data_IF_020006487015
#
_entry.id   IF_020006487015
#
_cell.length_a   1.000
_cell.length_b   1.000
_cell.length_c   1.000
_cell.angle_alpha   90.00
_cell.angle_beta   90.00
_cell.angle_gamma   90.00
#
_symmetry.space_group_name_H-M   'P 1'
#
loop_
_entity.id
_entity.type
_entity.pdbx_description
1 polymer ?
#
# COMPACT_ATOMS: atom_id res chain seq x y z
N UNK A 1 -27.10 -47.03 -49.47
CA UNK A 1 -27.57 -46.58 -48.23
C UNK A 1 -26.86 -46.64 -47.35
N UNK A 2 -26.31 -48.23 -47.14
CA UNK A 2 -25.41 -48.31 -45.90
C UNK A 2 -24.08 -47.53 -46.00
N UNK A 3 -23.55 -47.23 -47.25
CA UNK A 3 -22.43 -46.26 -47.14
C UNK A 3 -22.50 -44.90 -46.91
N UNK A 4 -23.68 -44.37 -46.82
CA UNK A 4 -24.18 -42.79 -46.58
C UNK A 4 -24.28 -43.12 -44.87
N UNK A 5 -24.39 -44.00 -44.54
CA UNK A 5 -24.88 -44.16 -42.73
C UNK A 5 -23.41 -44.64 -42.46
N UNK A 6 -22.76 -45.56 -42.88
CA UNK A 6 -21.10 -45.50 -42.18
C UNK A 6 -20.28 -43.99 -42.33
N UNK A 7 -20.61 -43.38 -43.09
CA UNK A 7 -20.06 -41.75 -43.54
C UNK A 7 -20.54 -40.94 -42.15
N UNK A 8 -21.77 -41.19 -42.08
CA UNK A 8 -22.28 -40.76 -41.04
C UNK A 8 -21.50 -40.66 -39.21
N UNK A 9 -21.70 -42.26 -39.24
CA UNK A 9 -20.83 -42.68 -37.93
C UNK A 9 -19.66 -42.40 -38.02
N UNK A 10 -18.89 -42.08 -39.25
CA UNK A 10 -17.38 -41.86 -39.07
C UNK A 10 -17.65 -40.23 -39.25
N UNK A 11 -18.71 -39.74 -39.69
CA UNK A 11 -18.48 -37.85 -39.40
C UNK A 11 -18.97 -37.19 -38.48
N UNK A 12 -19.02 -38.24 -37.38
CA UNK A 12 -18.67 -37.99 -36.01
C UNK A 12 -17.63 -36.72 -35.83
N UNK A 13 -17.25 -35.45 -35.37
CA UNK A 13 -16.66 -34.06 -35.59
C UNK A 13 -15.35 -34.84 -35.42
N UNK A 14 -14.68 -34.64 -36.65
CA UNK A 14 -13.47 -34.53 -37.07
C UNK A 14 -12.53 -34.10 -35.70
N UNK A 15 -11.78 -35.45 -35.45
CA UNK A 15 -11.20 -35.37 -34.06
C UNK A 15 -10.23 -33.98 -34.45
N UNK A 16 -9.51 -33.30 -35.10
CA UNK A 16 -8.92 -31.77 -35.17
C UNK A 16 -9.78 -30.74 -34.60
N UNK A 17 -11.57 -30.84 -34.94
CA UNK A 17 -12.54 -30.13 -34.33
C UNK A 17 -12.37 -30.11 -33.03
N UNK A 18 -12.61 -31.17 -32.64
CA UNK A 18 -12.47 -31.57 -30.97
C UNK A 18 -10.54 -30.80 -30.38
N UNK A 19 -9.26 -31.19 -30.79
CA UNK A 19 -8.65 -30.86 -30.81
C UNK A 19 -8.41 -28.62 -30.94
N UNK A 20 -9.00 -28.26 -31.72
CA UNK A 20 -9.65 -26.95 -31.76
C UNK A 20 -10.45 -26.43 -30.86
N UNK A 21 -11.61 -27.21 -30.34
CA UNK A 21 -12.41 -27.27 -29.20
C UNK A 21 -11.82 -26.67 -27.91
N UNK A 22 -10.68 -27.82 -27.65
CA UNK A 22 -10.13 -28.11 -26.32
C UNK A 22 -9.12 -27.21 -26.22
N UNK A 23 -8.46 -26.10 -27.60
CA UNK A 23 -7.32 -25.63 -27.13
C UNK A 23 -7.89 -24.47 -26.93
N UNK A 24 -9.24 -23.86 -27.57
CA UNK A 24 -10.04 -22.90 -27.60
C UNK A 24 -10.47 -22.55 -26.13
N UNK A 25 -10.90 -23.77 -25.43
CA UNK A 25 -11.52 -23.89 -24.15
C UNK A 25 -10.21 -23.65 -23.16
N UNK A 26 -9.20 -24.20 -23.58
CA UNK A 26 -8.08 -24.06 -22.39
C UNK A 26 -7.37 -22.38 -22.34
N UNK A 27 -7.70 -22.10 -24.02
CA UNK A 27 -7.04 -20.64 -23.88
C UNK A 27 -8.07 -19.55 -23.41
N UNK A 28 -9.42 -19.83 -22.89
CA UNK A 28 -10.51 -19.13 -22.31
C UNK A 28 -10.39 -19.43 -20.59
N UNK A 29 -9.42 -20.22 -20.26
CA UNK A 29 -9.58 -20.89 -18.91
C UNK A 29 -8.16 -20.36 -17.58
N UNK A 30 -7.71 -19.46 -18.34
CA UNK A 30 -6.49 -18.50 -17.31
C UNK A 30 -6.90 -17.12 -16.79
N UNK A 31 -7.50 -17.47 -15.67
CA UNK A 31 -7.54 -16.22 -14.91
C UNK A 31 -6.01 -15.60 -14.25
N UNK A 32 -5.38 -14.75 -15.31
CA UNK A 32 -4.35 -13.79 -14.68
C UNK A 32 -4.69 -13.57 -13.10
N UNK A 33 -4.70 -14.51 -12.42
CA UNK A 33 -4.80 -13.62 -11.66
C UNK A 33 -3.44 -12.72 -11.38
N UNK A 34 -3.78 -11.59 -11.71
CA UNK A 34 -2.25 -10.28 -11.62
C UNK A 34 -2.28 -10.04 -10.12
N UNK A 35 -1.80 -10.95 -9.49
CA UNK A 35 -1.11 -10.41 -8.02
C UNK A 35 -0.51 -9.26 -8.40
N UNK A 36 -0.74 -8.36 -8.21
CA UNK A 36 0.07 -7.27 -8.24
C UNK A 36 0.90 -7.05 -7.08
N UNK A 37 2.04 -7.73 -6.81
CA UNK A 37 2.48 -7.85 -5.85
C UNK A 37 3.01 -6.31 -5.75
N UNK A 38 2.53 -5.64 -4.37
CA UNK A 38 3.11 -4.33 -3.82
C UNK A 38 3.89 -4.68 -3.23
N UNK A 39 5.41 -4.47 -4.08
CA UNK A 39 6.54 -4.37 -3.80
C UNK A 39 6.87 -3.12 -2.03
N UNK A 40 6.66 -4.15 -0.87
CA UNK A 40 6.68 -3.34 0.06
C UNK A 40 8.44 -3.27 0.12
N UNK A 41 8.91 -1.67 0.53
CA UNK A 41 9.88 -1.12 1.25
C UNK A 41 9.75 -1.05 2.99
N UNK A 42 11.10 -1.57 3.62
CA UNK A 42 11.19 -1.07 4.89
C UNK A 42 11.94 0.05 4.62
N UNK A 43 10.96 1.33 5.55
CA UNK A 43 11.32 2.40 5.85
C UNK A 43 11.55 2.82 7.51
N UNK A 44 12.91 2.94 7.27
CA UNK A 44 13.19 3.96 8.93
C UNK A 44 13.29 5.24 9.04
N UNK A 45 13.74 5.79 10.14
CA UNK A 45 13.80 7.15 10.40
C UNK A 45 13.62 7.94 11.79
N UNK A 46 14.23 9.27 11.51
CA UNK A 46 13.75 9.42 12.96
C UNK A 46 13.37 10.64 12.87
N UNK A 47 12.33 10.86 13.78
CA UNK A 47 11.59 12.51 14.34
C UNK A 47 12.55 12.88 15.35
N UNK A 48 12.38 14.65 14.94
CA UNK A 48 12.81 15.32 15.94
C UNK A 48 12.09 16.49 16.02
N UNK A 49 12.19 17.58 16.85
CA UNK A 49 11.63 18.58 17.31
C UNK A 49 12.47 19.86 16.39
N UNK A 50 11.67 21.02 16.13
CA UNK A 50 12.33 22.17 16.19
C UNK A 50 14.04 22.91 16.28
N UNK A 51 14.35 22.17 17.45
CA UNK A 51 15.14 21.39 18.52
C UNK A 51 16.46 20.68 18.10
N UNK A 52 16.00 19.87 17.20
CA UNK A 52 16.93 18.30 16.86
C UNK A 52 16.86 17.39 17.67
N UNK A 53 16.08 17.86 19.09
CA UNK A 53 15.18 16.61 19.94
C UNK A 53 14.86 15.37 19.00
N UNK A 54 14.76 14.19 19.40
CA UNK A 54 14.16 13.46 19.17
C UNK A 54 12.59 13.41 19.83
N UNK A 55 11.93 13.30 19.20
CA UNK A 55 10.12 12.81 19.59
C UNK A 55 9.73 11.48 19.85
N UNK A 56 9.76 10.71 20.94
CA UNK A 56 8.97 9.86 21.32
C UNK A 56 7.54 9.90 21.24
N UNK A 57 6.65 8.98 20.72
CA UNK A 57 5.35 8.73 20.91
C UNK A 57 4.55 9.47 19.51
N UNK A 58 5.25 9.96 18.21
CA UNK A 58 4.69 9.93 17.26
C UNK A 58 4.18 8.75 16.27
N UNK A 59 2.79 9.40 16.05
CA UNK A 59 2.41 8.56 15.24
C UNK A 59 2.59 8.77 13.77
N UNK A 60 3.28 7.29 12.86
CA UNK A 60 3.22 7.44 11.40
C UNK A 60 2.51 6.50 10.87
N UNK A 61 1.77 7.03 10.41
CA UNK A 61 0.67 6.28 9.47
C UNK A 61 0.84 6.35 8.44
N UNK A 62 0.38 5.22 7.53
CA UNK A 62 0.39 5.33 6.00
C UNK A 62 -0.76 6.26 5.64
N UNK A 63 -0.59 7.21 4.18
CA UNK A 63 -1.79 7.40 4.03
C UNK A 63 -2.62 6.39 3.26
N UNK A 64 -3.88 6.45 3.32
CA UNK A 64 -5.14 5.90 2.62
C UNK A 64 -5.21 4.56 3.39
N UNK A 65 -4.26 4.13 4.39
CA UNK A 65 -4.76 2.83 5.40
C UNK A 65 -4.87 3.25 6.94
N UNK A 66 -5.96 3.28 7.84
CA UNK A 66 -5.95 3.59 8.84
C UNK A 66 -4.95 1.99 9.88
N UNK A 67 -4.86 1.29 9.21
CA UNK A 67 -4.34 -0.17 10.42
C UNK A 67 -3.27 -0.11 9.62
N UNK A 68 -2.46 0.36 9.01
CA UNK A 68 -0.40 0.37 8.96
C UNK A 68 -0.21 1.62 9.39
N UNK A 69 0.17 1.71 10.37
CA UNK A 69 1.31 2.25 11.19
C UNK A 69 1.90 2.18 12.24
N UNK A 70 2.63 2.86 12.80
CA UNK A 70 3.57 2.41 13.90
C UNK A 70 3.83 4.08 14.63
N UNK A 71 4.63 3.99 15.67
CA UNK A 71 4.95 5.07 16.65
C UNK A 71 6.13 5.08 16.72
N UNK A 72 7.19 6.27 17.19
CA UNK A 72 8.53 6.31 17.03
C UNK A 72 8.83 6.43 18.73
N UNK A 73 9.87 5.30 18.55
CA UNK A 73 10.64 5.19 20.41
C UNK A 73 10.95 5.90 20.90
N UNK A 74 11.70 6.25 21.96
CA UNK A 74 12.39 7.10 22.83
C UNK A 74 13.44 7.78 22.37
N UNK A 75 14.21 7.28 21.12
CA UNK A 75 14.98 7.60 20.29
C UNK A 75 14.36 8.63 19.36
N UNK A 76 13.05 8.49 19.17
CA UNK A 76 12.30 9.25 17.91
C UNK A 76 12.32 8.60 16.78
N UNK A 77 12.58 7.17 17.15
CA UNK A 77 12.93 6.50 15.50
C UNK A 77 11.60 5.61 15.34
N UNK A 78 11.73 5.12 13.87
CA UNK A 78 10.32 4.33 13.27
C UNK A 78 10.88 3.75 11.87
N UNK A 79 10.49 2.86 12.34
CA UNK A 79 10.38 1.56 11.47
C UNK A 79 8.82 1.20 10.61
N UNK A 80 8.71 1.31 9.16
CA UNK A 80 7.38 0.32 8.80
C UNK A 80 7.99 -0.24 7.43
N UNK A 81 7.06 -1.05 7.13
CA UNK A 81 7.03 -1.93 5.75
C UNK A 81 5.91 -1.29 5.14
N UNK A 82 6.11 -0.46 3.95
CA UNK A 82 5.22 0.01 2.92
C UNK A 82 5.30 0.40 1.59
N UNK A 83 4.56 0.33 0.46
CA UNK A 83 5.01 0.25 -0.51
C UNK A 83 5.72 1.50 -0.93
N UNK A 84 6.48 1.06 -1.77
CA UNK A 84 7.48 2.38 -2.44
C UNK A 84 7.02 3.75 -2.70
N UNK A 85 5.64 3.53 -3.10
CA UNK A 85 4.71 5.25 -3.87
C UNK A 85 4.42 5.79 -2.58
N UNK A 86 4.04 5.23 -1.19
CA UNK A 86 3.14 5.61 -0.44
C UNK A 86 3.53 6.80 0.38
N UNK A 87 2.47 7.63 0.90
CA UNK A 87 2.82 8.87 1.62
C UNK A 87 2.81 8.03 3.06
N UNK A 88 3.66 9.04 3.51
CA UNK A 88 2.90 8.82 5.30
C UNK A 88 2.92 9.94 5.53
N UNK A 89 2.13 9.76 6.68
CA UNK A 89 1.59 10.89 7.82
C UNK A 89 1.99 10.94 9.05
N UNK A 90 2.70 11.90 10.10
CA UNK A 90 2.76 12.04 11.24
C UNK A 90 2.13 13.01 11.80
N UNK A 91 1.72 12.49 13.02
CA UNK A 91 0.84 13.08 13.87
C UNK A 91 1.27 13.12 15.25
N UNK A 92 1.17 14.16 16.07
CA UNK A 92 1.72 14.31 17.54
C UNK A 92 0.95 15.00 18.10
N UNK A 93 0.41 15.56 19.40
CA UNK A 93 -0.28 16.26 20.11
C UNK A 93 0.84 17.30 19.95
N UNK A 94 0.48 18.66 19.95
CA UNK A 94 0.78 20.02 19.82
C UNK A 94 1.41 20.39 18.67
N UNK A 95 1.93 19.41 17.57
CA UNK A 95 2.25 19.78 16.40
C UNK A 95 1.57 19.58 15.25
N UNK A 96 1.86 20.29 13.86
CA UNK A 96 1.09 20.29 13.01
C UNK A 96 1.60 18.77 12.40
N UNK A 97 0.30 17.96 11.53
CA UNK A 97 0.27 17.11 11.08
C UNK A 97 1.07 17.22 9.90
N UNK A 98 1.68 16.33 9.37
CA UNK A 98 2.92 16.57 8.77
C UNK A 98 2.63 15.39 7.27
N UNK A 99 2.72 15.50 6.32
CA UNK A 99 2.91 14.60 5.08
C UNK A 99 4.04 14.16 4.35
N UNK A 100 4.69 12.86 3.87
CA UNK A 100 6.24 12.81 3.62
C UNK A 100 5.72 12.45 2.22
N UNK A 101 5.83 11.52 1.20
CA UNK A 101 6.30 11.20 0.31
C UNK A 101 7.50 10.06 0.15
N UNK A 102 7.01 8.94 0.52
CA UNK A 102 8.55 7.77 0.36
C UNK A 102 8.97 8.12 -0.71
N UNK A 103 8.42 7.82 -1.77
CA UNK A 103 9.57 7.77 -3.14
C UNK A 103 10.59 6.75 -3.65
N UNK A 104 10.57 5.56 -2.89
CA UNK A 104 11.27 4.84 -3.01
C UNK A 104 12.31 4.90 -1.80
N UNK A 105 12.38 5.77 -1.42
CA UNK A 105 13.31 5.68 0.18
C UNK A 105 13.15 4.59 1.03
N UNK A 106 14.72 4.38 1.25
CA UNK A 106 14.36 3.99 2.49
C UNK A 106 14.74 4.12 4.29
N UNK A 107 14.98 5.49 3.81
CA UNK A 107 15.40 6.57 5.20
C UNK A 107 14.80 7.91 4.58
N UNK A 108 14.06 8.25 5.99
CA UNK A 108 12.79 9.41 6.02
C UNK A 108 12.96 10.01 7.30
N UNK A 109 13.32 10.76 7.33
CA UNK A 109 14.23 11.88 8.34
C UNK A 109 13.23 13.15 8.41
N UNK A 110 12.43 13.55 9.54
CA UNK A 110 11.32 14.53 9.73
C UNK A 110 11.71 15.20 10.88
N UNK A 111 11.28 16.22 10.58
CA UNK A 111 11.38 17.25 12.09
C UNK A 111 10.26 17.68 11.83
N UNK A 112 9.36 17.76 13.02
CA UNK A 112 7.82 18.78 13.34
C UNK A 112 8.17 19.58 13.99
N UNK A 113 7.08 20.78 13.70
CA UNK A 113 6.46 21.46 13.37
C UNK A 113 5.58 21.73 15.07
N UNK A 114 5.51 22.86 15.84
CA UNK A 114 4.74 22.71 16.88
C UNK A 114 3.33 23.87 16.20
N UNK A 115 2.43 23.09 16.61
CA UNK A 115 1.05 23.80 16.39
C UNK A 115 0.94 25.10 16.85
N UNK A 116 1.20 26.19 16.43
CA UNK A 116 0.72 27.52 17.66
C UNK A 116 -0.95 27.53 17.56
N UNK A 117 -1.28 27.47 16.69
CA UNK A 117 -2.97 27.63 16.93
C UNK A 117 -3.47 26.94 18.19
N UNK A 118 -3.23 25.77 18.35
CA UNK A 118 -3.33 25.37 19.66
C UNK A 118 -2.70 25.71 20.84
N UNK A 119 -1.97 26.32 20.61
CA UNK A 119 -1.08 26.69 22.04
C UNK A 119 -1.95 28.23 22.42
N UNK A 120 -2.82 29.34 21.15
CA UNK A 120 -3.10 30.40 21.33
C UNK A 120 -4.65 29.87 22.49
N UNK A 121 -5.18 28.79 21.67
CA UNK A 121 -6.39 28.69 21.86
C UNK A 121 -6.41 28.17 23.37
N UNK A 122 -5.65 27.49 23.77
CA UNK A 122 -5.04 27.21 25.25
C UNK A 122 -5.27 28.23 25.89
N UNK A 123 -4.11 29.53 25.87
CA UNK A 123 -3.85 31.04 26.50
C UNK A 123 -4.84 31.51 26.26
N UNK A 124 -6.06 31.80 25.59
CA UNK A 124 -7.48 32.60 25.75
C UNK A 124 -8.52 31.91 26.43
N UNK A 125 -8.28 30.43 26.64
CA UNK A 125 -9.28 29.82 27.85
C UNK A 125 -8.60 30.34 29.10
N UNK A 126 -7.76 30.25 29.31
CA UNK A 126 -6.94 30.59 30.64
C UNK A 126 -6.49 31.94 31.00
N UNK A 127 -7.34 32.92 30.28
CA UNK A 127 -7.94 34.38 30.79
C UNK A 127 -9.24 34.23 31.19
N UNK A 128 -9.91 33.85 31.04
CA UNK A 128 -11.96 33.30 31.41
C UNK A 128 -11.58 32.68 32.77
#
# INVERSE_FOLDING_TARGET
>A
MEKFVKNLKRGGLPTRCWLYMLILLLSFGLPESIFAQTDLVKVTGTVTDETNQPVPGVNVLLKGSSNIGTVTDIEGKYTLNIPKDATLIFKFVGYKTTEVAVNGKTTVNLSIQPDVKQLEDVVVIGYL
#
